data_IF_103871087347
#
_entry.id   IF_103871087347
#
_cell.length_a   1.000
_cell.length_b   1.000
_cell.length_c   1.000
_cell.angle_alpha   90.00
_cell.angle_beta   90.00
_cell.angle_gamma   90.00
#
_symmetry.space_group_name_H-M   'P 1'
#
loop_
_entity.id
_entity.type
_entity.pdbx_description
1 polymer ?
#
# COMPACT_ATOMS: atom_id res chain seq x y z
N UNK A 1 22.60 9.75 -18.03
CA UNK A 1 22.01 9.46 -16.93
C UNK A 1 20.52 10.34 -16.29
N UNK A 2 19.69 9.63 -16.45
CA UNK A 2 18.54 9.81 -16.76
C UNK A 2 17.63 10.06 -15.24
N UNK A 3 17.46 11.38 -15.25
CA UNK A 3 16.78 12.07 -13.75
C UNK A 3 15.17 11.49 -14.02
N UNK A 4 15.05 10.24 -13.52
CA UNK A 4 13.95 9.93 -12.91
C UNK A 4 13.59 10.48 -11.22
N UNK A 5 12.66 12.05 -11.83
CA UNK A 5 11.69 12.35 -10.93
C UNK A 5 10.57 11.10 -10.22
N UNK A 6 11.24 10.23 -9.88
CA UNK A 6 10.54 9.84 -8.82
C UNK A 6 10.09 10.59 -7.70
N UNK A 7 9.40 11.24 -7.19
CA UNK A 7 9.17 12.03 -6.06
C UNK A 7 8.82 10.50 -5.22
N UNK A 8 9.92 10.91 -4.37
CA UNK A 8 9.84 9.16 -3.20
C UNK A 8 8.79 9.52 -2.66
N UNK A 9 8.04 8.62 -2.44
CA UNK A 9 7.09 9.21 -0.86
C UNK A 9 7.38 9.18 0.18
N UNK A 10 6.98 9.85 0.61
CA UNK A 10 7.20 10.84 1.96
C UNK A 10 7.79 9.72 2.88
N UNK A 11 8.39 9.98 3.67
CA UNK A 11 8.67 8.60 5.31
C UNK A 11 7.56 7.95 5.50
N UNK A 12 6.55 8.98 5.42
CA UNK A 12 5.31 8.67 6.23
C UNK A 12 4.27 7.75 5.13
N UNK A 13 4.19 8.39 4.00
CA UNK A 13 3.05 7.06 2.92
C UNK A 13 4.43 6.00 2.78
N UNK A 14 5.81 5.99 2.89
CA UNK A 14 6.43 4.53 2.91
C UNK A 14 6.56 3.58 3.88
N UNK A 15 6.09 4.22 5.45
CA UNK A 15 5.93 3.31 6.29
C UNK A 15 4.39 2.74 6.38
N UNK A 16 3.48 3.81 6.36
CA UNK A 16 2.26 3.34 5.42
C UNK A 16 1.87 2.32 4.84
N UNK A 17 2.69 2.48 3.33
CA UNK A 17 2.49 1.34 2.34
C UNK A 17 3.05 0.07 2.68
N UNK A 18 3.96 0.05 3.52
CA UNK A 18 4.84 -1.39 3.81
C UNK A 18 4.09 -2.23 5.05
N UNK A 19 3.53 -0.78 5.80
CA UNK A 19 2.63 -1.58 7.07
C UNK A 19 1.43 -2.48 6.17
N UNK A 20 0.71 -1.47 5.30
CA UNK A 20 -0.56 -2.29 4.50
C UNK A 20 0.15 -3.71 3.57
N UNK A 21 1.48 -3.52 3.00
CA UNK A 21 2.04 -4.47 2.50
C UNK A 21 2.19 -5.69 3.72
N UNK A 22 2.46 -5.66 4.71
CA UNK A 22 2.70 -6.68 5.97
C UNK A 22 1.35 -6.98 6.32
N UNK A 23 -0.07 -6.20 6.38
CA UNK A 23 -0.77 -6.87 6.73
C UNK A 23 -2.11 -7.58 5.80
N UNK A 24 -1.40 -6.99 4.43
CA UNK A 24 -2.25 -8.11 3.42
C UNK A 24 -1.42 -9.62 3.52
N UNK A 25 -0.21 -9.49 3.86
CA UNK A 25 0.53 -11.09 4.31
C UNK A 25 -0.19 -11.80 5.23
N UNK A 26 -0.79 -11.11 6.03
CA UNK A 26 -1.23 -11.54 7.40
C UNK A 26 -2.64 -12.65 6.68
N UNK A 27 -2.62 -14.39 7.60
CA UNK A 27 -3.90 -14.72 7.09
C UNK A 27 -4.94 -14.39 7.69
N UNK A 28 -5.41 -13.50 8.63
CA UNK A 28 -6.56 -12.89 9.06
C UNK A 28 -7.20 -11.89 7.68
N UNK A 29 -6.20 -11.51 7.24
CA UNK A 29 -7.00 -10.47 6.06
C UNK A 29 -6.66 -11.29 4.48
N UNK A 30 -6.61 -12.24 4.48
CA UNK A 30 -6.37 -13.45 3.36
C UNK A 30 -7.50 -13.23 2.33
N UNK A 31 -8.58 -13.42 2.85
CA UNK A 31 -10.03 -13.89 3.05
C UNK A 31 -10.68 -12.39 2.45
N UNK A 32 -10.26 -11.47 3.29
CA UNK A 32 -10.94 -10.17 2.97
C UNK A 32 -10.84 -9.44 1.77
N UNK A 33 -11.63 -8.66 1.26
CA UNK A 33 -12.34 -8.20 -0.05
C UNK A 33 -11.35 -7.16 0.19
N UNK A 34 -10.84 -6.36 -0.52
CA UNK A 34 -10.29 -5.52 -0.67
C UNK A 34 -11.00 -4.23 -0.01
N UNK A 35 -12.16 -3.85 -0.22
CA UNK A 35 -13.16 -3.22 0.58
C UNK A 35 -12.78 -2.99 2.00
N UNK A 36 -12.99 -4.27 2.19
CA UNK A 36 -13.19 -4.75 3.93
C UNK A 36 -11.86 -4.49 4.22
N UNK A 37 -11.13 -4.83 3.15
CA UNK A 37 -9.61 -4.49 3.99
C UNK A 37 -9.16 -3.10 3.61
N UNK A 38 -9.74 -2.37 3.40
CA UNK A 38 -9.77 -0.74 2.79
C UNK A 38 -10.39 -0.23 3.65
N UNK A 39 -11.84 -0.61 4.24
CA UNK A 39 -12.14 -0.20 5.61
C UNK A 39 -11.80 -0.06 6.55
N UNK A 40 -10.47 -0.98 7.16
CA UNK A 40 -9.74 -1.26 8.27
C UNK A 40 -9.11 -0.47 8.53
N UNK A 41 -8.26 0.50 7.27
CA UNK A 41 -7.04 1.13 7.09
C UNK A 41 -7.54 2.39 5.93
N UNK A 42 -7.78 2.62 6.62
CA UNK A 42 -8.44 3.96 5.37
C UNK A 42 -7.43 5.09 5.58
N UNK A 43 -7.75 6.16 4.54
CA UNK A 43 -6.65 7.09 4.29
C UNK A 43 -6.41 8.23 5.53
N UNK A 44 -5.51 8.85 5.76
CA UNK A 44 -5.49 10.28 6.63
C UNK A 44 -6.86 10.77 6.34
N UNK A 45 -7.25 11.17 5.75
CA UNK A 45 -8.80 11.71 5.53
C UNK A 45 -10.21 11.09 6.02
N UNK A 46 -10.00 9.75 6.46
CA UNK A 46 -10.80 8.97 7.08
C UNK A 46 -11.78 8.18 6.05
N UNK A 47 -11.45 8.80 5.12
CA UNK A 47 -11.94 7.97 3.72
C UNK A 47 -11.18 6.41 3.87
N UNK A 48 -12.28 5.14 3.38
CA UNK A 48 -11.91 3.72 3.23
C UNK A 48 -11.16 4.17 2.35
N UNK A 49 -10.37 2.67 1.85
CA UNK A 49 -8.78 3.26 0.63
C UNK A 49 -9.75 2.22 -0.06
N UNK A 50 -9.54 2.58 -1.22
CA UNK A 50 -9.90 2.61 -2.98
C UNK A 50 -9.22 1.03 -2.93
N UNK A 51 -9.82 0.22 -3.88
CA UNK A 51 -9.39 -1.25 -4.77
C UNK A 51 -8.11 -0.89 -5.27
N UNK A 52 -8.21 0.36 -5.81
CA UNK A 52 -6.98 0.57 -6.51
C UNK A 52 -5.81 1.26 -6.37
N UNK A 53 -5.91 2.26 -4.78
CA UNK A 53 -5.28 2.42 -4.40
C UNK A 53 -4.40 1.10 -3.52
N UNK A 54 -4.92 -0.05 -3.17
CA UNK A 54 -4.23 -0.93 -2.46
C UNK A 54 -3.55 -1.66 -3.40
N UNK A 55 -4.25 -1.86 -5.01
CA UNK A 55 -3.29 -2.70 -5.68
C UNK A 55 -2.29 -1.80 -6.22
N UNK A 56 -2.07 -0.71 -5.72
CA UNK A 56 -0.90 0.43 -6.33
C UNK A 56 0.28 0.26 -5.01
N UNK A 57 0.00 0.20 -3.78
CA UNK A 57 0.30 0.11 -2.85
C UNK A 57 1.16 -1.65 -3.06
N UNK A 58 0.54 -2.88 -3.04
CA UNK A 58 1.18 -3.90 -3.39
C UNK A 58 1.79 -4.09 -3.85
N UNK A 59 1.42 -3.14 -5.39
CA UNK A 59 2.69 -3.26 -6.58
C UNK A 59 4.11 -2.69 -6.35
N UNK A 60 3.54 -1.12 -6.10
CA UNK A 60 5.03 -1.02 -5.84
C UNK A 60 6.26 -1.54 -4.71
N UNK A 61 5.51 -3.10 -3.80
CA UNK A 61 6.27 -3.77 -3.38
C UNK A 61 7.21 -4.67 -3.80
N UNK A 62 6.51 -5.25 -5.16
CA UNK A 62 7.01 -6.37 -5.91
C UNK A 62 8.39 -5.31 -6.48
N UNK A 63 8.46 -3.91 -7.02
CA UNK A 63 9.43 -3.10 -7.51
C UNK A 63 10.64 -2.76 -5.96
N UNK A 64 10.28 -2.87 -5.08
CA UNK A 64 11.54 -2.73 -3.68
C UNK A 64 12.17 -4.49 -3.54
N UNK A 65 11.53 -5.50 -3.44
CA UNK A 65 11.63 -6.28 -3.38
C UNK A 65 12.71 -6.99 -4.66
N UNK A 66 12.55 -6.72 -5.74
CA UNK A 66 13.62 -7.18 -7.21
C UNK A 66 15.17 -6.58 -6.72
N UNK A 67 15.37 -5.82 -5.41
CA UNK A 67 16.73 -5.43 -5.88
C UNK A 67 17.70 -6.03 -4.85
#
# INVERSE_FOLDING_TARGET
MVPNKRKGLSDLEQHRDNRICVKRQDPRYADMTYEEFGALFPLPDGRPMTRSTISDILKDKDRWLAV
#
